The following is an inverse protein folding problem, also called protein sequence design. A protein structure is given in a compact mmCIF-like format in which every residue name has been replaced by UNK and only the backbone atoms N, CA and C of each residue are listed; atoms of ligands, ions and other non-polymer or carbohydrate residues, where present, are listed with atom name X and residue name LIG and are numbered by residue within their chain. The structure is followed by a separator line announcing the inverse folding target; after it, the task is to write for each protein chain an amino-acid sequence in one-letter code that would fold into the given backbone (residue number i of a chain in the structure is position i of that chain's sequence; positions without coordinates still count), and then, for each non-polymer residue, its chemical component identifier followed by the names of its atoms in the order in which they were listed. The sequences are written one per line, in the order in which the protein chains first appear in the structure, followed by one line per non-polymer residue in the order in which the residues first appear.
data_IF_611779881317
#
_entry.id   IF_611779881317
#
_cell.length_a   1.000
_cell.length_b   1.000
_cell.length_c   1.000
_cell.angle_alpha   90.00
_cell.angle_beta   90.00
_cell.angle_gamma   90.00
#
_symmetry.space_group_name_H-M   'P 1'
#
loop_
_entity.id
_entity.type
_entity.pdbx_description
1 polymer ?
#
# COMPACT_ATOMS: atom_id res chain seq x y z
N UNK A 1 -4.70 11.40 -25.01
CA UNK A 1 -3.22 11.07 -24.47
C UNK A 1 -3.51 10.95 -22.95
N UNK A 2 -4.26 9.49 -22.62
CA UNK A 2 -4.69 9.02 -21.03
C UNK A 2 -3.60 9.00 -20.41
N UNK A 3 -4.18 9.55 -18.62
CA UNK A 3 -2.88 9.90 -17.71
C UNK A 3 -2.71 8.51 -17.38
N UNK A 4 -2.89 7.33 -18.39
CA UNK A 4 -1.85 5.70 -17.83
C UNK A 4 -0.64 6.10 -18.47
N UNK A 5 -0.26 6.95 -19.26
CA UNK A 5 0.98 7.15 -19.62
C UNK A 5 1.86 7.64 -18.63
N UNK A 6 1.71 8.25 -17.94
CA UNK A 6 2.79 8.52 -16.37
C UNK A 6 2.48 7.74 -15.37
N UNK A 7 1.89 6.61 -15.55
CA UNK A 7 2.19 5.26 -14.95
C UNK A 7 3.29 4.56 -15.64
N UNK A 8 3.74 4.33 -16.68
CA UNK A 8 4.21 3.68 -17.59
C UNK A 8 5.62 3.94 -17.97
N UNK A 9 5.78 5.38 -17.61
CA UNK A 9 7.09 5.96 -17.73
C UNK A 9 7.88 5.80 -16.59
N UNK A 10 9.18 5.12 -17.14
CA UNK A 10 10.27 4.83 -15.75
C UNK A 10 10.75 3.54 -16.44
N UNK A 11 11.75 2.98 -15.40
CA UNK A 11 12.30 1.96 -15.14
C UNK A 11 11.33 0.55 -14.73
N UNK A 12 11.65 -0.35 -16.05
CA UNK A 12 11.09 -2.07 -15.78
C UNK A 12 11.71 -2.34 -14.33
N UNK A 13 10.97 -2.99 -13.16
CA UNK A 13 11.68 -3.62 -12.44
C UNK A 13 11.90 -5.05 -12.95
N UNK A 14 13.08 -5.49 -12.51
CA UNK A 14 13.58 -7.26 -12.32
C UNK A 14 12.79 -8.00 -11.57
N UNK A 15 12.47 -9.06 -11.57
CA UNK A 15 11.81 -10.00 -11.07
C UNK A 15 13.00 -10.41 -9.45
N UNK A 16 13.75 -10.35 -9.97
CA UNK A 16 15.43 -10.32 -8.72
C UNK A 16 15.18 -8.96 -7.82
N UNK A 17 15.01 -7.96 -8.60
CA UNK A 17 14.86 -6.72 -7.72
C UNK A 17 13.34 -6.67 -7.24
N UNK A 18 12.72 -6.93 -7.48
CA UNK A 18 11.28 -7.27 -6.47
C UNK A 18 11.51 -8.13 -5.26
N UNK A 19 11.96 -9.41 -5.45
CA UNK A 19 12.64 -10.09 -4.28
C UNK A 19 13.35 -9.88 -3.09
N UNK A 20 14.26 -9.20 -3.92
CA UNK A 20 15.40 -8.45 -2.81
C UNK A 20 14.89 -7.13 -2.12
N UNK A 21 13.97 -6.89 -2.85
CA UNK A 21 12.93 -5.38 -2.01
C UNK A 21 11.90 -6.15 -1.11
N UNK A 22 11.26 -7.01 -0.99
CA UNK A 22 10.75 -8.31 0.02
C UNK A 22 11.34 -8.28 1.23
N UNK A 23 12.67 -8.85 0.63
CA UNK A 23 13.73 -9.35 1.96
C UNK A 23 14.10 -8.11 2.75
N UNK A 24 14.50 -6.95 2.06
CA UNK A 24 14.47 -5.74 2.81
C UNK A 24 13.48 -5.24 3.60
N UNK A 25 12.31 -5.41 2.77
CA UNK A 25 11.44 -4.90 3.27
C UNK A 25 11.31 -5.88 4.97
N UNK A 26 11.00 -7.16 4.70
CA UNK A 26 11.13 -7.97 5.85
C UNK A 26 11.68 -7.87 7.21
N UNK A 27 13.47 -7.21 6.38
CA UNK A 27 14.56 -7.28 7.36
C UNK A 27 14.12 -5.83 8.38
N UNK A 28 13.94 -5.06 7.70
CA UNK A 28 13.27 -3.86 7.68
C UNK A 28 12.48 -3.75 9.42
N UNK A 29 11.27 -4.51 8.95
CA UNK A 29 10.20 -4.66 9.89
C UNK A 29 10.61 -6.07 11.04
N UNK A 30 11.68 -6.85 11.25
CA UNK A 30 12.22 -7.43 12.20
C UNK A 30 12.79 -6.56 12.60
N UNK A 31 13.61 -5.65 12.50
CA UNK A 31 14.70 -4.57 12.83
C UNK A 31 13.73 -3.22 13.62
N UNK A 32 12.97 -3.19 13.16
CA UNK A 32 11.71 -2.34 13.80
C UNK A 32 10.91 -2.98 14.96
N UNK A 33 10.16 -3.97 14.61
CA UNK A 33 9.91 -4.43 15.60
C UNK A 33 10.75 -5.34 16.99
N UNK A 34 11.74 -5.33 17.01
CA UNK A 34 12.99 -5.52 18.34
C UNK A 34 13.18 -4.03 18.80
N UNK A 35 13.15 -3.18 17.83
CA UNK A 35 13.64 -1.53 18.93
C UNK A 35 12.77 -1.13 19.33
N UNK A 36 11.16 -1.07 18.90
CA UNK A 36 10.04 -0.60 19.13
C UNK A 36 9.07 -1.60 19.97
N UNK A 37 9.08 -2.57 19.83
CA UNK A 37 8.18 -3.34 20.22
C UNK A 37 6.55 -3.06 20.21
N UNK A 38 5.91 -2.20 19.01
CA UNK A 38 4.70 -2.31 18.51
C UNK A 38 4.30 -2.29 17.26
N UNK A 39 3.02 -2.19 16.90
CA UNK A 39 2.54 -2.23 15.44
C UNK A 39 3.27 -1.70 14.60
N UNK A 40 3.45 -2.31 13.21
CA UNK A 40 3.71 -1.69 12.37
C UNK A 40 2.67 -1.58 11.23
N UNK A 41 2.76 -0.19 10.75
CA UNK A 41 2.33 -0.08 9.73
C UNK A 41 3.23 0.10 8.54
N UNK A 42 2.97 -0.76 7.13
CA UNK A 42 4.34 -1.28 6.68
C UNK A 42 2.67 -0.48 4.98
N UNK A 43 3.56 0.12 4.64
CA UNK A 43 2.20 0.99 3.45
C UNK A 43 3.69 0.87 1.83
N UNK A 44 2.64 0.19 0.65
CA UNK A 44 3.04 -0.06 -0.50
C UNK A 44 1.96 0.67 -1.45
N UNK A 45 2.49 0.00 -2.93
CA UNK A 45 1.31 0.62 -3.83
C UNK A 45 0.75 -0.86 -4.83
N UNK A 46 -0.52 -0.51 -5.02
CA UNK A 46 -1.14 -1.33 -5.81
C UNK A 46 -0.55 -0.89 -7.28
N UNK A 47 0.14 -1.27 -8.12
CA UNK A 47 0.75 -1.30 -9.27
C UNK A 47 1.46 -2.51 -10.34
N UNK A 48 0.42 -1.85 -11.01
CA UNK A 48 0.38 -3.01 -12.18
C UNK A 48 1.48 -2.97 -13.14
N UNK A 49 1.85 -4.12 -13.66
CA UNK A 49 2.90 -3.97 -15.25
C UNK A 49 4.14 -3.74 -14.26
N UNK A 50 5.35 -3.89 -15.22
CA UNK A 50 6.89 -3.59 -15.09
C UNK A 50 7.17 -1.99 -13.96
N UNK A 51 6.70 -1.17 -14.44
CA UNK A 51 7.23 0.46 -13.64
C UNK A 51 6.69 0.17 -12.72
N UNK A 52 7.15 0.22 -11.64
CA UNK A 52 6.62 0.44 -10.09
C UNK A 52 6.70 1.85 -9.14
N UNK A 53 7.89 2.72 -9.77
CA UNK A 53 8.31 3.72 -9.53
C UNK A 53 8.51 4.97 -10.56
N UNK A 54 7.96 6.05 -10.45
CA UNK A 54 7.89 7.41 -10.98
C UNK A 54 7.38 8.44 -10.30
N UNK A 55 7.72 9.68 -11.04
CA UNK A 55 7.13 11.02 -10.03
C UNK A 55 5.60 10.50 -9.34
N UNK A 56 4.79 10.34 -10.47
CA UNK A 56 3.78 9.95 -10.13
C UNK A 56 2.81 8.94 -9.15
N UNK A 57 3.98 7.80 -8.84
CA UNK A 57 3.93 6.80 -8.04
C UNK A 57 4.41 7.04 -6.71
N UNK A 58 4.88 8.10 -6.31
CA UNK A 58 5.55 8.77 -5.72
C UNK A 58 4.40 9.47 -4.88
N UNK A 59 4.14 10.55 -5.70
CA UNK A 59 3.56 11.51 -4.83
C UNK A 59 1.97 10.84 -4.89
N UNK A 60 1.56 9.84 -4.94
CA UNK A 60 0.75 8.67 -4.82
C UNK A 60 0.97 7.93 -3.11
N UNK A 61 2.10 7.81 -3.11
CA UNK A 61 2.68 7.43 -1.55
C UNK A 61 2.84 8.08 -0.87
N UNK A 62 3.33 9.34 -1.33
CA UNK A 62 3.43 10.75 -0.20
C UNK A 62 1.66 11.19 0.07
N UNK A 63 0.82 10.91 -0.56
CA UNK A 63 -0.92 11.27 -0.16
C UNK A 63 -1.21 10.38 0.85
N UNK A 64 -1.07 8.71 0.40
CA UNK A 64 -1.06 7.75 1.48
C UNK A 64 -0.43 7.82 2.60
N UNK A 65 0.81 8.41 2.75
CA UNK A 65 1.74 8.47 3.93
C UNK A 65 0.80 9.18 4.84
N UNK A 66 0.59 10.75 3.91
CA UNK A 66 0.13 12.04 4.72
C UNK A 66 -1.53 11.70 5.07
N UNK A 67 -2.44 10.93 4.71
CA UNK A 67 -3.78 10.22 5.20
C UNK A 67 -3.34 9.31 6.41
N UNK A 68 -2.47 8.47 6.32
CA UNK A 68 -2.50 7.43 7.56
C UNK A 68 -1.78 8.54 8.50
N UNK A 69 -0.45 9.32 8.75
CA UNK A 69 -0.37 9.95 9.61
C UNK A 69 -1.51 11.03 10.36
N UNK A 70 -2.31 11.89 9.28
CA UNK A 70 -3.77 12.83 9.74
C UNK A 70 -4.17 11.39 10.49
N UNK A 71 -4.69 10.48 10.18
CA UNK A 71 -5.88 9.42 10.83
C UNK A 71 -5.48 9.19 12.48
N UNK A 72 -3.84 9.15 12.20
CA UNK A 72 -2.93 8.37 13.70
C UNK A 72 -3.07 9.67 14.38
N UNK A 73 -2.64 10.94 13.88
CA UNK A 73 -3.07 12.10 14.55
C UNK A 73 -4.23 12.40 15.15
N UNK A 74 -5.47 12.26 14.47
CA UNK A 74 -6.70 12.28 15.12
C UNK A 74 -7.15 11.48 16.03
N UNK A 75 -6.76 10.03 16.27
CA UNK A 75 -6.40 9.16 16.99
C UNK A 75 -5.45 9.98 18.25
N UNK A 76 -4.66 10.36 18.16
CA UNK A 76 -3.82 10.81 19.20
C UNK A 76 -3.16 9.42 19.45
N UNK A 77 -2.35 8.91 18.07
CA UNK A 77 -1.70 7.47 18.13
C UNK A 77 -0.17 7.73 17.82
N UNK A 78 1.08 7.58 18.61
CA UNK A 78 1.99 8.70 18.38
C UNK A 78 3.22 7.86 17.27
N UNK A 79 3.65 8.35 16.32
CA UNK A 79 4.47 7.70 15.58
C UNK A 79 5.79 7.93 16.30
N UNK A 80 6.27 6.07 16.79
CA UNK A 80 7.91 6.50 16.94
C UNK A 80 8.88 6.06 16.56
N UNK A 81 8.85 5.71 15.07
CA UNK A 81 9.21 5.40 14.02
C UNK A 81 8.73 5.71 12.62
N UNK A 82 9.16 5.61 11.80
CA UNK A 82 9.25 5.86 10.33
C UNK A 82 10.51 5.90 9.33
N UNK A 83 10.14 5.32 8.43
CA UNK A 83 10.87 4.97 7.21
C UNK A 83 10.42 5.06 5.80
N UNK A 84 11.01 6.14 4.73
CA UNK A 84 10.96 5.54 3.71
C UNK A 84 11.85 4.61 2.83
N UNK A 85 11.16 4.05 1.59
CA UNK A 85 12.18 3.54 0.44
C UNK A 85 11.91 4.30 -0.55
N UNK A 86 12.41 4.87 -1.69
CA UNK A 86 12.31 4.77 -3.15
C UNK A 86 12.77 4.10 -3.82
N UNK A 87 12.85 2.98 -4.07
CA UNK A 87 13.40 2.03 -4.99
C UNK A 87 12.58 1.96 -6.75
N UNK A 88 13.32 1.02 -6.95
CA UNK A 88 12.69 0.68 -8.67
C UNK A 88 11.72 0.07 -8.29
N UNK A 89 11.46 -0.98 -7.86
CA UNK A 89 10.39 -1.59 -7.07
C UNK A 89 9.43 -1.17 -6.81
N UNK A 90 9.11 0.63 -6.03
CA UNK A 90 8.01 0.85 -6.08
C UNK A 90 8.60 2.01 -4.39
N UNK A 91 7.65 3.01 -4.59
CA UNK A 91 7.72 3.21 -3.16
C UNK A 91 7.15 2.76 -1.96
N UNK A 92 7.63 2.82 -0.85
CA UNK A 92 7.16 2.07 0.21
C UNK A 92 7.73 2.54 1.70
N UNK A 93 6.58 2.93 2.90
CA UNK A 93 7.13 3.47 3.84
C UNK A 93 6.73 2.64 5.00
N UNK A 94 7.39 2.75 6.15
CA UNK A 94 6.85 2.04 7.18
C UNK A 94 6.84 2.48 8.96
N UNK A 95 5.98 2.46 9.41
CA UNK A 95 6.10 3.30 10.95
C UNK A 95 5.75 2.39 12.01
N UNK A 96 6.31 2.39 13.47
CA UNK A 96 5.52 1.84 14.24
C UNK A 96 4.78 2.82 15.19
N UNK A 97 3.76 2.26 15.49
CA UNK A 97 2.61 2.87 15.93
C UNK A 97 1.96 2.61 16.98
N UNK A 98 2.17 4.03 18.27
CA UNK A 98 1.95 3.62 19.54
C UNK A 98 0.26 3.44 19.76
N UNK A 99 -0.48 2.31 18.90
CA UNK A 99 -1.79 2.03 19.18
C UNK A 99 -1.59 0.61 19.36
N UNK A 100 -3.16 -0.11 19.80
CA UNK A 100 -3.77 -1.31 20.10
C UNK A 100 -3.64 -1.90 17.98
N UNK A 101 -2.54 -2.76 17.79
CA UNK A 101 -2.70 -3.66 16.44
C UNK A 101 -4.02 -3.66 15.72
N UNK A 102 -4.56 -4.47 16.33
CA UNK A 102 -6.17 -4.78 16.37
C UNK A 102 -7.40 -3.12 15.83
N UNK A 103 -6.77 -2.47 16.95
CA UNK A 103 -7.98 -1.34 16.48
C UNK A 103 -6.91 0.16 15.23
N UNK A 104 -5.74 -0.30 15.26
CA UNK A 104 -5.16 0.34 13.68
C UNK A 104 -5.54 -0.32 12.86
N UNK A 105 -5.71 -1.69 12.58
CA UNK A 105 -5.98 -2.57 11.66
C UNK A 105 -7.43 -1.77 10.68
N UNK A 106 -8.15 -1.91 11.62
CA UNK A 106 -9.83 -1.64 11.26
C UNK A 106 -9.42 -0.11 10.81
N UNK A 107 -8.64 0.93 11.36
CA UNK A 107 -8.71 2.18 10.91
C UNK A 107 -8.15 2.25 9.47
N UNK A 108 -6.78 1.50 9.67
CA UNK A 108 -6.26 1.34 8.02
C UNK A 108 -7.24 0.70 6.90
N UNK A 109 -8.07 -0.20 7.27
CA UNK A 109 -8.82 -0.99 6.65
C UNK A 109 -10.07 0.15 6.19
N UNK A 110 -10.21 0.84 7.45
CA UNK A 110 -11.87 1.79 6.70
C UNK A 110 -10.83 2.99 5.87
N UNK A 111 -9.88 3.45 6.02
CA UNK A 111 -9.31 4.18 5.18
C UNK A 111 -8.80 3.89 3.50
N UNK A 112 -8.66 2.59 3.47
CA UNK A 112 -8.69 1.93 2.06
C UNK A 112 -9.73 2.31 1.44
N UNK A 113 -10.70 2.23 2.56
CA UNK A 113 -12.47 2.08 1.83
C UNK A 113 -12.84 3.08 1.71
N UNK A 114 -12.58 3.96 2.29
CA UNK A 114 -13.07 5.33 2.06
C UNK A 114 -12.82 6.64 0.92
N UNK A 115 -10.85 6.21 1.10
CA UNK A 115 -10.55 7.49 0.33
C UNK A 115 -10.78 7.04 -1.03
N UNK A 116 -10.49 8.46 -1.93
CA UNK A 116 -10.89 8.23 -3.00
C UNK A 116 -9.71 7.23 -3.98
N UNK A 117 -8.65 7.48 -3.76
CA UNK A 117 -7.04 6.65 -3.54
C UNK A 117 -7.01 5.50 -2.82
N UNK A 118 -7.52 5.28 -1.79
CA UNK A 118 -7.68 4.09 -1.03
C UNK A 118 -7.44 2.81 -1.75
N UNK A 119 -7.93 2.48 -2.27
CA UNK A 119 -8.41 1.04 -3.29
C UNK A 119 -7.03 1.18 -3.80
N UNK A 120 -6.00 2.01 -4.15
CA UNK A 120 -4.36 1.97 -4.82
C UNK A 120 -3.10 1.81 -3.69
N UNK A 121 -3.99 1.83 -2.60
CA UNK A 121 -2.68 1.53 -1.23
C UNK A 121 -3.08 0.25 -1.06
N UNK A 122 -1.35 -0.17 -0.62
CA UNK A 122 -1.72 -1.36 0.16
C UNK A 122 -0.73 -1.33 1.15
N UNK A 123 -1.93 -1.23 2.29
CA UNK A 123 -1.82 -0.69 4.10
C UNK A 123 -1.62 -2.40 4.47
N UNK A 124 -1.03 -2.88 5.51
CA UNK A 124 -0.86 -3.62 6.10
C UNK A 124 -0.16 -3.28 7.36
N UNK A 125 -0.48 -3.95 8.18
CA UNK A 125 -0.53 -4.31 9.66
C UNK A 125 -0.14 -5.24 10.40
N UNK A 126 1.25 -5.00 11.09
CA UNK A 126 1.97 -6.34 11.91
C UNK A 126 2.10 -5.31 13.33
N UNK A 127 1.66 -7.05 13.73
CA UNK A 127 1.02 -6.75 15.31
C UNK A 127 2.70 -6.38 15.85
N UNK A 128 3.07 -6.64 17.50
CA UNK A 128 4.13 -6.38 17.74
C UNK A 128 5.33 -7.82 17.81
N UNK A 129 4.21 -8.77 17.66
CA UNK A 129 4.67 -10.06 17.85
C UNK A 129 5.28 -10.34 16.35
N UNK A 130 5.22 -9.82 15.35
CA UNK A 130 5.25 -9.68 13.48
C UNK A 130 4.50 -10.58 13.04
N UNK A 131 3.02 -10.61 13.33
CA UNK A 131 2.16 -11.41 12.93
C UNK A 131 1.45 -10.36 11.88
N UNK A 132 1.38 -10.65 10.40
CA UNK A 132 0.59 -9.63 9.57
C UNK A 132 -1.35 -9.68 10.09
N UNK A 133 -1.61 -8.90 10.37
CA UNK A 133 -3.40 -8.87 10.51
C UNK A 133 -3.76 -8.87 9.23
N UNK A 134 -4.75 -9.71 8.77
CA UNK A 134 -5.40 -10.11 7.88
C UNK A 134 -6.97 -9.53 7.80
N UNK A 135 -7.41 -9.18 6.79
CA UNK A 135 -8.66 -8.54 6.66
C UNK A 135 -9.94 -9.58 7.15
N UNK A 136 -9.54 -10.82 6.85
CA UNK A 136 -10.46 -11.58 7.03
C UNK A 136 -10.95 -12.28 8.60
N UNK A 137 -9.70 -12.20 9.54
CA UNK A 137 -9.39 -12.16 10.83
C UNK A 137 -10.39 -10.80 11.64
N UNK A 138 -10.64 -9.67 10.81
CA UNK A 138 -11.80 -8.82 11.12
C UNK A 138 -13.18 -9.01 10.64
N UNK A 139 -13.71 -9.91 9.67
CA UNK A 139 -15.12 -9.64 9.21
C UNK A 139 -14.73 -8.78 8.18
N UNK A 140 -14.36 -8.13 7.49
CA UNK A 140 -14.23 -7.42 5.97
C UNK A 140 -14.05 -8.18 4.97
N UNK A 141 -14.88 -7.85 4.11
CA UNK A 141 -14.65 -8.42 2.90
C UNK A 141 -13.32 -8.22 2.08
N UNK A 142 -13.44 -9.07 1.12
CA UNK A 142 -11.92 -8.84 -0.23
C UNK A 142 -12.29 -8.12 -0.56
N UNK A 143 -10.64 -7.12 -0.82
CA UNK A 143 -10.33 -6.59 -1.60
C UNK A 143 -11.46 -6.70 -2.75
N UNK A 144 -12.20 -5.65 -3.78
CA UNK A 144 -12.88 -5.67 -4.73
C UNK A 144 -11.70 -5.23 -6.11
N UNK A 145 -12.21 -6.06 -7.20
CA UNK A 145 -11.14 -5.69 -8.06
C UNK A 145 -11.41 -4.00 -8.39
N UNK A 146 -10.24 -3.32 -8.84
CA UNK A 146 -10.77 -2.26 -9.56
C UNK A 146 -11.53 -2.07 -10.55
N UNK A 147 -11.34 -2.67 -11.43
CA UNK A 147 -12.11 -2.91 -13.02
C UNK A 147 -13.40 -3.16 -12.51
N UNK A 148 -13.98 -4.21 -12.02
CA UNK A 148 -15.02 -4.84 -12.54
C UNK A 148 -15.89 -5.15 -11.02
N UNK A 149 -15.39 -4.65 -9.67
CA UNK A 149 -15.58 -4.67 -8.52
C UNK A 149 -15.93 -6.33 -7.98
N UNK A 150 -15.67 -6.99 -8.41
CA UNK A 150 -15.92 -8.49 -7.98
C UNK A 150 -14.56 -8.80 -7.26
N UNK A 151 -14.33 -10.16 -6.84
CA UNK A 151 -13.06 -10.41 -5.46
C UNK A 151 -11.93 -10.07 -6.35
N UNK A 152 -11.01 -9.64 -5.83
CA UNK A 152 -9.74 -8.80 -6.50
C UNK A 152 -8.88 -10.24 -6.73
N UNK A 153 -8.83 -11.34 -5.52
CA UNK A 153 -8.01 -12.41 -6.16
C UNK A 153 -8.66 -12.99 -7.15
N UNK A 154 -9.86 -13.08 -7.29
CA UNK A 154 -10.61 -13.89 -8.68
C UNK A 154 -9.43 -13.58 -9.58
N UNK A 155 -9.86 -12.47 -9.76
CA UNK A 155 -9.44 -11.30 -11.13
C UNK A 155 -8.38 -11.05 -11.83
N UNK A 156 -7.43 -11.48 -10.69
CA UNK A 156 -6.15 -11.50 -10.45
C UNK A 156 -5.14 -13.11 -11.28
N UNK A 157 -5.98 -14.37 -9.84
CA UNK A 157 -6.02 -15.12 -10.50
C UNK A 157 -6.50 -15.67 -12.03
N UNK A 158 -7.72 -14.96 -12.45
CA UNK A 158 -8.29 -15.33 -13.73
C UNK A 158 -7.42 -14.72 -14.81
N UNK A 159 -6.46 -13.59 -14.12
CA UNK A 159 -5.63 -12.46 -15.37
C UNK A 159 -7.30 -11.86 -16.50
N UNK A 160 -8.09 -11.89 -15.68
CA UNK A 160 -9.89 -11.28 -16.59
C UNK A 160 -9.48 -10.15 -16.97
N UNK A 161 -8.42 -9.38 -16.32
CA UNK A 161 -8.32 -7.59 -16.64
C UNK A 161 -6.56 -7.36 -17.62
N UNK A 162 -6.50 -7.03 -18.48
CA UNK A 162 -4.69 -6.35 -18.98
C UNK A 162 -4.48 -5.35 -18.18
N UNK A 163 -3.24 -5.24 -18.22
CA UNK A 163 -2.64 -4.32 -17.17
C UNK A 163 -2.87 -3.16 -18.06
N UNK A 164 -3.11 -2.55 -18.90
CA UNK A 164 -3.55 -1.46 -19.49
C UNK A 164 -4.75 -1.01 -19.03
N UNK A 165 -5.96 -1.39 -19.07
CA UNK A 165 -7.01 -1.36 -18.64
C UNK A 165 -7.18 -1.09 -16.54
N UNK A 166 -5.95 -1.55 -16.24
CA UNK A 166 -5.93 -1.48 -14.37
C UNK A 166 -5.12 -0.31 -14.52
N UNK A 167 -4.28 0.18 -15.75
CA UNK A 167 -3.58 1.19 -15.40
C UNK A 167 -4.60 2.52 -16.31
N UNK A 168 -5.14 2.42 -16.83
CA UNK A 168 -6.38 3.38 -17.12
C UNK A 168 -7.11 3.77 -16.01
N UNK A 169 -8.10 2.28 -15.16
CA UNK A 169 -8.69 2.55 -14.04
C UNK A 169 -8.19 3.49 -12.65
N UNK A 170 -6.78 3.11 -12.70
CA UNK A 170 -5.59 3.93 -12.14
C UNK A 170 -5.33 5.68 -11.91
N UNK A 171 -5.40 5.38 -13.57
CA UNK A 171 -5.27 7.07 -13.93
C UNK A 171 -6.22 8.06 -13.59
N UNK A 172 -7.16 7.26 -13.71
CA UNK A 172 -8.81 7.76 -13.82
C UNK A 172 -9.04 8.28 -12.19
N UNK A 173 -8.83 7.62 -11.46
CA UNK A 173 -9.25 7.59 -10.00
C UNK A 173 -7.96 8.64 -9.77
N UNK A 174 -6.52 8.90 -10.19
CA UNK A 174 -5.41 9.99 -9.85
C UNK A 174 -5.84 11.39 -10.56
N UNK A 175 -6.90 11.28 -11.71
CA UNK A 175 -7.31 12.39 -12.10
C UNK A 175 -8.53 13.00 -11.42
N UNK A 176 -9.47 12.45 -11.04
CA UNK A 176 -10.93 12.18 -10.34
C UNK A 176 -10.61 12.69 -8.78
N UNK A 177 -9.49 12.57 -8.22
CA UNK A 177 -9.20 13.20 -7.03
C UNK A 177 -8.75 14.45 -6.68
N UNK A 178 -8.79 15.21 -7.86
CA UNK A 178 -8.11 16.68 -8.23
C UNK A 178 -8.90 17.62 -7.53
#
# INVERSE_FOLDING_TARGET
MYGADRLSDGQAVTLEALLNAREKRLSRQRHALTCYRLPLVSLTLVTPGPVKNNRTWQRLAANARKEVLRLCAAHNWACAWEQSVDAVSGPEWMAAICAPAKTLKRAMVRLEENHPLGRLWDIDIIDSDGRSLSRSEFGFPPRRCLVCAEAAHLCARARRHTIDMLLEEIARRIEDEK
#
